data_IF_995415503299
#
_entry.id   IF_995415503299
#
_cell.length_a   1.000
_cell.length_b   1.000
_cell.length_c   1.000
_cell.angle_alpha   90.00
_cell.angle_beta   90.00
_cell.angle_gamma   90.00
#
_symmetry.space_group_name_H-M   'P 1'
#
loop_
_entity.id
_entity.type
_entity.pdbx_description
1 polymer ?
#
# COMPACT_ATOMS: atom_id res chain seq x y z
N UNK A 1 2.16 19.77 3.71
CA UNK A 1 2.74 18.95 5.03
C UNK A 1 2.32 17.87 4.48
N UNK A 2 3.88 16.88 4.61
CA UNK A 2 3.91 15.64 4.07
C UNK A 2 2.78 14.82 4.68
N UNK A 3 2.78 13.52 3.93
CA UNK A 3 1.55 12.70 4.11
C UNK A 3 2.45 11.65 5.32
N UNK A 4 1.98 10.91 6.08
CA UNK A 4 2.77 10.00 6.93
C UNK A 4 2.31 8.44 6.20
N UNK A 5 3.64 8.22 5.76
CA UNK A 5 3.56 6.73 4.71
C UNK A 5 3.85 5.29 5.89
N UNK A 6 2.28 4.89 5.88
CA UNK A 6 2.92 3.49 6.79
C UNK A 6 2.10 1.98 5.78
N UNK A 7 2.96 1.09 6.52
CA UNK A 7 3.06 -0.46 5.61
C UNK A 7 2.19 -1.08 6.06
N UNK A 8 1.30 -1.69 5.61
CA UNK A 8 0.52 -3.33 6.13
C UNK A 8 1.91 -4.36 6.34
N UNK A 9 1.37 -4.91 7.73
CA UNK A 9 2.14 -6.25 7.81
C UNK A 9 2.94 -6.94 7.05
N UNK A 10 1.70 -7.65 6.40
CA UNK A 10 2.10 -8.65 5.26
C UNK A 10 2.92 -8.39 3.91
N UNK A 11 3.26 -6.67 3.75
CA UNK A 11 4.12 -6.47 3.17
C UNK A 11 6.08 -7.26 3.53
N UNK A 12 6.09 -6.81 4.52
CA UNK A 12 7.37 -7.52 5.29
C UNK A 12 7.29 -9.10 5.11
N UNK A 13 6.22 -9.51 5.80
CA UNK A 13 6.07 -10.98 5.65
C UNK A 13 6.15 -11.70 4.38
N UNK A 14 5.60 -11.04 3.82
CA UNK A 14 4.95 -12.27 2.45
C UNK A 14 5.17 -11.49 0.82
N UNK A 15 4.99 -10.23 0.66
CA UNK A 15 5.38 -9.32 -0.47
C UNK A 15 7.09 -9.34 -0.23
N UNK A 16 7.55 -8.65 0.36
CA UNK A 16 9.05 -8.65 0.00
C UNK A 16 9.79 -9.82 -0.29
N UNK A 17 9.79 -10.59 0.36
CA UNK A 17 9.86 -12.03 -0.06
C UNK A 17 9.77 -12.62 -1.12
N UNK A 18 8.26 -12.43 -1.26
CA UNK A 18 8.07 -12.47 -2.92
C UNK A 18 8.32 -11.88 -3.79
N UNK A 19 8.57 -11.03 -4.29
CA UNK A 19 9.10 -10.19 -5.28
C UNK A 19 10.38 -10.00 -5.27
N UNK A 20 11.16 -10.13 -4.56
CA UNK A 20 12.78 -9.92 -4.19
C UNK A 20 13.00 -8.51 -4.26
N UNK A 21 14.30 -8.62 -3.72
CA UNK A 21 15.53 -7.58 -3.42
C UNK A 21 15.32 -6.14 -4.44
N UNK A 22 15.09 -6.49 -5.74
CA UNK A 22 15.17 -5.55 -6.64
C UNK A 22 13.84 -5.01 -7.17
N UNK A 23 12.52 -5.97 -7.11
CA UNK A 23 11.54 -5.04 -7.34
C UNK A 23 11.36 -4.41 -6.04
N UNK A 24 11.82 -4.84 -5.02
CA UNK A 24 11.23 -4.35 -3.34
C UNK A 24 12.06 -2.82 -3.54
N UNK A 25 13.23 -2.85 -3.33
CA UNK A 25 13.94 -1.65 -3.72
C UNK A 25 13.35 -0.57 -4.80
N UNK A 26 12.97 -1.04 -5.82
CA UNK A 26 11.93 -0.05 -6.87
C UNK A 26 11.00 0.70 -6.04
N UNK A 27 10.30 -0.38 -6.24
CA UNK A 27 9.14 0.36 -4.83
C UNK A 27 8.99 0.74 -3.85
N UNK A 28 10.58 0.63 -3.16
CA UNK A 28 10.90 1.59 -1.61
C UNK A 28 11.19 2.43 -2.09
N UNK A 29 11.62 3.08 -3.23
CA UNK A 29 12.32 4.28 -3.73
C UNK A 29 11.19 5.45 -4.69
N UNK A 30 9.80 4.72 -5.15
CA UNK A 30 8.66 5.25 -5.52
C UNK A 30 7.95 5.91 -4.33
N UNK A 31 7.53 4.64 -3.37
CA UNK A 31 7.01 5.04 -2.21
C UNK A 31 7.48 6.45 -1.15
N UNK A 32 8.91 6.08 -1.27
CA UNK A 32 9.54 7.42 -0.28
C UNK A 32 9.52 8.62 -1.06
N UNK A 33 9.33 8.59 -2.30
CA UNK A 33 10.03 9.48 -2.95
C UNK A 33 8.61 10.39 -3.40
N UNK A 34 7.38 9.77 -3.75
CA UNK A 34 6.17 9.62 -4.30
C UNK A 34 4.66 10.19 -3.37
N UNK A 35 4.70 9.25 -2.78
CA UNK A 35 3.44 8.91 -1.44
C UNK A 35 3.66 10.06 -0.54
N UNK A 36 4.76 10.53 0.60
CA UNK A 36 4.68 11.51 1.50
C UNK A 36 4.52 12.75 0.96
N UNK A 37 4.50 12.98 -0.60
CA UNK A 37 4.32 14.32 -1.07
C UNK A 37 2.88 15.07 -1.90
N UNK A 38 2.74 13.42 -2.71
CA UNK A 38 1.20 13.81 -3.42
C UNK A 38 0.61 12.16 -4.05
N UNK A 39 0.64 11.44 -2.71
CA UNK A 39 -0.32 10.27 -3.41
C UNK A 39 -1.24 10.62 -4.30
N UNK A 40 -2.53 11.37 -3.99
CA UNK A 40 -3.68 11.37 -5.05
C UNK A 40 -2.74 11.58 -6.58
N UNK A 41 -1.88 12.55 -6.68
CA UNK A 41 -1.46 12.74 -7.69
C UNK A 41 -0.74 11.68 -8.95
N UNK A 42 0.13 11.44 -7.73
CA UNK A 42 1.18 10.44 -8.68
C UNK A 42 0.80 9.05 -8.86
N UNK A 43 -0.66 8.27 -7.89
CA UNK A 43 -1.05 7.40 -8.24
C UNK A 43 -2.11 7.08 -9.07
N UNK A 44 -2.73 6.22 -9.74
CA UNK A 44 -4.03 5.81 -10.86
C UNK A 44 -4.53 5.12 -9.78
N UNK A 45 -5.53 5.69 -9.79
CA UNK A 45 -7.23 5.29 -8.83
C UNK A 45 -7.39 3.49 -9.70
N UNK A 46 -7.95 2.64 -9.37
CA UNK A 46 -8.44 1.47 -9.44
C UNK A 46 -9.94 1.47 -9.83
N UNK A 47 -10.07 0.15 -10.26
CA UNK A 47 -11.72 -0.35 -10.45
C UNK A 47 -12.19 -1.35 -9.36
N UNK A 48 -13.54 -1.25 -9.36
CA UNK A 48 -13.94 -2.13 -8.37
C UNK A 48 -13.49 -3.62 -8.89
N UNK A 49 -13.65 -4.27 -8.11
CA UNK A 49 -14.10 -4.28 -6.71
C UNK A 49 -12.71 -3.26 -5.98
N UNK A 50 -11.58 -3.09 -6.12
CA UNK A 50 -10.78 -1.88 -5.68
C UNK A 50 -10.81 -0.59 -5.76
N UNK A 51 -12.34 -0.37 -5.80
CA UNK A 51 -12.30 1.28 -5.94
C UNK A 51 -12.30 1.82 -4.82
N UNK A 52 -11.75 2.86 -5.32
CA UNK A 52 -11.00 3.83 -3.69
C UNK A 52 -9.65 3.85 -3.29
N UNK A 53 -9.18 2.61 -3.85
CA UNK A 53 -7.16 2.91 -3.94
C UNK A 53 -6.84 3.23 -4.99
N UNK A 54 -5.26 3.60 -4.83
CA UNK A 54 -4.72 3.79 -5.84
C UNK A 54 -3.65 2.62 -5.76
N UNK A 55 -2.91 2.70 -7.60
CA UNK A 55 -1.43 2.04 -7.29
C UNK A 55 -0.39 2.87 -7.93
N UNK A 56 0.70 2.75 -7.73
CA UNK A 56 2.08 3.68 -8.59
C UNK A 56 2.95 2.53 -9.34
N UNK A 57 3.66 3.34 -10.06
CA UNK A 57 4.30 1.90 -10.96
C UNK A 57 5.56 2.40 -10.78
N UNK A 58 6.56 1.87 -10.25
CA UNK A 58 7.98 1.77 -10.59
C UNK A 58 8.77 0.63 -11.62
N UNK A 59 8.71 0.67 -12.93
CA UNK A 59 9.72 -0.58 -13.55
C UNK A 59 8.61 -1.83 -13.61
N UNK A 60 9.26 -2.55 -12.76
CA UNK A 60 8.12 -3.98 -12.95
C UNK A 60 7.22 -4.31 -11.15
N UNK A 61 7.89 -2.98 -10.88
CA UNK A 61 6.94 -2.88 -9.60
C UNK A 61 5.99 -1.89 -9.00
N UNK A 62 4.97 -2.86 -8.66
CA UNK A 62 3.42 -2.17 -8.51
C UNK A 62 3.05 -2.02 -7.11
N UNK A 63 2.93 -1.32 -6.64
CA UNK A 63 2.32 -0.60 -5.23
C UNK A 63 0.80 -0.26 -5.15
N UNK A 64 -0.24 -1.11 -4.46
CA UNK A 64 -1.21 -0.76 -3.62
C UNK A 64 -1.32 0.33 -2.56
N UNK A 65 -2.07 1.36 -2.82
CA UNK A 65 -2.13 1.81 -1.72
C UNK A 65 -3.44 2.34 -1.18
N UNK A 66 -3.97 2.95 -0.04
CA UNK A 66 -5.08 3.37 0.17
C UNK A 66 -4.60 4.94 1.14
N UNK A 67 -5.28 5.97 0.72
CA UNK A 67 -5.27 7.09 1.25
C UNK A 67 -6.54 7.58 2.32
N UNK A 68 -5.83 7.57 3.44
CA UNK A 68 -6.47 8.23 4.98
C UNK A 68 -6.55 9.58 4.98
N UNK A 69 -7.89 10.29 4.29
CA UNK A 69 -7.68 11.41 4.54
C UNK A 69 -7.85 12.25 5.76
N UNK A 70 -8.59 11.75 6.58
CA UNK A 70 -8.31 12.41 8.13
C UNK A 70 -7.51 12.31 8.86
N UNK A 71 -6.61 11.04 8.78
CA UNK A 71 -5.60 10.97 9.31
C UNK A 71 -3.98 11.42 9.28
N UNK A 72 -4.38 11.42 7.63
CA UNK A 72 -3.17 12.15 6.50
C UNK A 72 -2.35 11.23 6.71
N UNK A 73 -2.51 9.92 6.17
CA UNK A 73 -1.94 8.84 6.34
C UNK A 73 -2.39 7.70 4.71
N UNK A 74 -0.87 7.70 4.25
CA UNK A 74 -1.28 6.64 3.25
C UNK A 74 -0.54 5.09 3.93
N UNK A 75 -1.41 4.23 3.42
CA UNK A 75 -1.05 3.03 3.83
C UNK A 75 -0.98 1.88 2.74
N UNK A 76 0.47 1.48 2.72
CA UNK A 76 0.49 0.84 1.60
C UNK A 76 0.49 -0.61 1.57
N UNK A 77 -0.80 -1.31 0.91
CA UNK A 77 -1.41 -2.36 1.10
C UNK A 77 -0.93 -3.29 0.79
N UNK A 78 -0.22 -3.50 -0.71
CA UNK A 78 0.41 -4.63 -1.43
C UNK A 78 1.71 -3.93 -2.37
N UNK A 79 2.87 -4.62 -2.23
CA UNK A 79 4.17 -4.64 -3.09
C UNK A 79 3.96 -6.16 -3.87
N UNK A 80 4.00 -5.66 -5.46
CA UNK A 80 3.76 -6.62 -6.45
C UNK A 80 4.70 -6.47 -7.68
N UNK A 81 5.01 -8.11 -8.38
CA UNK A 81 5.70 -7.94 -9.63
C UNK A 81 4.71 -7.30 -10.52
N UNK A 82 4.52 -6.94 -11.71
CA UNK A 82 3.63 -6.37 -12.96
C UNK A 82 2.93 -7.63 -13.22
N UNK A 83 3.81 -8.12 -13.08
CA UNK A 83 3.43 -9.87 -13.87
C UNK A 83 2.46 -10.79 -13.33
N UNK A 84 2.48 -10.71 -12.15
CA UNK A 84 1.84 -11.52 -10.94
C UNK A 84 0.59 -10.55 -9.74
N UNK A 85 0.74 -8.95 -10.18
CA UNK A 85 0.35 -8.74 -8.98
C UNK A 85 -1.36 -9.06 -9.10
N UNK A 86 -1.25 -8.95 -9.71
CA UNK A 86 -2.77 -9.11 -10.13
C UNK A 86 -3.89 -10.69 -10.03
N UNK A 87 -2.82 -11.41 -9.95
CA UNK A 87 -3.23 -12.83 -10.04
C UNK A 87 -4.21 -13.30 -8.65
N UNK A 88 -5.07 -13.36 -8.11
CA UNK A 88 -5.90 -13.54 -7.24
C UNK A 88 -5.07 -12.88 -5.90
N UNK A 89 -5.34 -11.68 -6.28
CA UNK A 89 -4.49 -10.81 -5.32
C UNK A 89 -5.57 -9.67 -4.55
N UNK A 90 -7.21 -9.53 -5.46
CA UNK A 90 -7.63 -8.80 -4.83
C UNK A 90 -8.33 -8.92 -3.56
N UNK A 91 -8.63 -10.05 -3.62
CA UNK A 91 -9.28 -10.26 -1.95
C UNK A 91 -8.34 -10.29 -1.05
N UNK A 92 -6.94 -10.75 -1.60
CA UNK A 92 -5.82 -10.27 -0.41
C UNK A 92 -5.54 -8.70 -0.04
N UNK A 93 -6.11 -8.06 -0.93
CA UNK A 93 -5.91 -6.44 -1.05
C UNK A 93 -6.82 -5.98 -0.01
N UNK A 94 -8.29 -5.86 -0.23
CA UNK A 94 -9.26 -6.30 0.51
C UNK A 94 -9.21 -6.36 2.01
N UNK A 95 -8.79 -7.83 2.12
CA UNK A 95 -8.24 -7.98 3.93
C UNK A 95 -7.36 -7.24 4.37
N UNK A 96 -6.14 -6.57 3.58
CA UNK A 96 -5.43 -6.25 4.61
C UNK A 96 -5.75 -4.55 4.58
N UNK A 97 -6.86 -4.11 3.75
CA UNK A 97 -7.36 -3.22 4.00
C UNK A 97 -8.42 -2.78 5.52
N UNK A 98 -9.20 -3.87 5.07
CA UNK A 98 -10.13 -4.11 6.52
C UNK A 98 -9.35 -4.43 7.64
N UNK A 99 -8.12 -5.44 7.54
CA UNK A 99 -7.64 -5.38 8.90
C UNK A 99 -6.57 -3.89 9.59
N UNK A 100 -6.19 -3.41 8.65
CA UNK A 100 -5.58 -1.95 9.57
C UNK A 100 -6.57 -1.23 9.54
N UNK A 101 -8.25 -0.95 9.56
CA UNK A 101 -8.67 -0.28 10.12
C UNK A 101 -9.12 -0.82 11.24
N UNK A 102 -8.72 -2.14 11.23
CA UNK A 102 -9.34 -2.84 12.65
C UNK A 102 -8.01 -2.74 13.74
N UNK A 103 -7.18 -2.25 13.38
CA UNK A 103 -5.82 -2.58 14.17
C UNK A 103 -5.72 -1.03 14.65
N UNK A 104 -6.02 -0.29 13.99
CA UNK A 104 -5.92 1.46 14.14
C UNK A 104 -6.54 1.74 15.77
N UNK A 105 -8.02 1.66 15.41
CA UNK A 105 -8.24 1.68 17.00
C UNK A 105 -7.88 0.91 18.16
N UNK A 106 -7.52 -0.18 17.55
CA UNK A 106 -7.50 -1.23 18.65
C UNK A 106 -6.08 -0.74 19.57
N UNK A 107 -4.89 -0.58 18.75
CA UNK A 107 -3.88 0.85 19.18
C UNK A 107 -3.87 1.39 20.06
N UNK A 108 -4.75 1.99 20.09
CA UNK A 108 -5.26 3.42 20.70
C UNK A 108 -5.98 3.45 21.84
N UNK A 109 -6.70 1.73 21.84
CA UNK A 109 -7.49 1.56 23.34
C UNK A 109 -6.48 1.01 24.10
N UNK A 110 -5.57 0.12 23.77
CA UNK A 110 -4.44 -0.21 24.18
C UNK A 110 -2.91 0.66 25.25
N UNK A 111 -3.09 2.12 24.56
CA UNK A 111 -2.29 2.88 24.88
C UNK A 111 -2.71 3.52 26.18
N UNK A 112 -3.96 3.31 26.29
CA UNK A 112 -4.61 3.67 28.06
C UNK A 112 -4.18 3.00 29.03
#
# INVERSE_FOLDING_TARGET
>A
VRWRVRMAKRILTDDIPRVGPDVYERAKKAIDKKLPVAPEQYGEPLHSPLHGLYKIKSSHARVVYHIEVKAHEVWVLLIGDRSTIWDDREGDILERLAGERQEAPEKRRRRR
#
